data_IF_399251637517
#
_entry.id   IF_399251637517
#
_cell.length_a   1.000
_cell.length_b   1.000
_cell.length_c   1.000
_cell.angle_alpha   90.00
_cell.angle_beta   90.00
_cell.angle_gamma   90.00
#
_symmetry.space_group_name_H-M   'P 1'
#
loop_
_entity.id
_entity.type
_entity.pdbx_description
1 polymer ?
#
# COMPACT_ATOMS: atom_id res chain seq x y z
N UNK A 1 26.93 36.28 60.03
CA UNK A 1 27.94 36.53 59.34
C UNK A 1 27.38 36.91 57.65
N UNK A 2 28.25 37.87 57.09
CA UNK A 2 28.18 38.48 56.15
C UNK A 2 29.04 38.05 54.75
N UNK A 3 28.42 38.29 53.39
CA UNK A 3 28.91 38.20 52.22
C UNK A 3 28.15 37.39 51.18
N UNK A 4 27.29 37.94 50.16
CA UNK A 4 27.85 39.51 49.22
C UNK A 4 26.88 39.00 47.90
N UNK A 5 26.18 40.24 47.87
CA UNK A 5 26.36 40.94 46.63
C UNK A 5 26.56 40.74 45.42
N UNK A 6 25.77 40.36 44.24
CA UNK A 6 25.67 41.62 43.02
C UNK A 6 26.10 41.34 42.07
N UNK A 7 25.74 41.77 40.84
CA UNK A 7 24.66 42.56 40.34
C UNK A 7 24.02 42.73 39.01
N UNK A 8 22.72 43.04 38.49
CA UNK A 8 22.19 43.72 37.53
C UNK A 8 22.58 43.21 36.29
N UNK A 9 21.91 43.26 35.06
CA UNK A 9 21.41 43.73 33.71
C UNK A 9 20.23 43.33 33.17
N UNK A 10 19.58 43.67 32.41
CA UNK A 10 18.84 44.96 32.52
C UNK A 10 17.58 44.81 31.38
N UNK A 11 16.68 45.73 31.73
CA UNK A 11 15.23 45.89 31.29
C UNK A 11 14.71 46.45 29.89
N UNK A 12 14.05 46.01 28.93
CA UNK A 12 13.67 46.74 28.10
C UNK A 12 13.27 46.34 26.61
N UNK A 13 11.72 46.88 26.19
CA UNK A 13 11.77 46.33 25.38
C UNK A 13 9.90 46.20 24.54
N UNK A 14 8.70 47.03 25.31
CA UNK A 14 7.77 47.09 24.55
C UNK A 14 8.10 46.84 22.99
N UNK A 15 7.17 46.14 22.24
CA UNK A 15 6.97 45.69 20.38
C UNK A 15 5.34 46.38 20.56
N UNK A 16 5.16 47.46 19.40
CA UNK A 16 4.03 47.70 19.08
C UNK A 16 3.14 46.76 18.40
N UNK A 17 1.72 46.74 18.98
CA UNK A 17 0.55 45.92 17.87
C UNK A 17 0.54 46.69 16.73
N UNK A 18 0.68 46.32 15.82
CA UNK A 18 0.83 45.93 14.16
C UNK A 18 -0.75 45.35 13.74
N UNK A 19 -1.36 46.32 13.47
CA UNK A 19 -2.98 46.62 12.62
C UNK A 19 -2.44 45.60 11.85
N UNK A 20 -2.97 44.47 11.27
CA UNK A 20 -2.89 43.83 10.10
C UNK A 20 -4.17 44.33 9.08
N UNK A 21 -4.48 44.77 7.96
CA UNK A 21 -5.70 45.34 7.21
C UNK A 21 -6.11 43.81 6.58
N UNK A 22 -7.51 43.71 6.48
CA UNK A 22 -8.56 42.24 5.72
C UNK A 22 -7.92 42.23 4.57
N UNK A 23 -7.14 41.77 4.27
CA UNK A 23 -6.82 40.95 2.44
C UNK A 23 -6.88 39.95 1.88
N UNK A 24 -8.22 39.89 1.71
CA UNK A 24 -8.92 39.32 -0.01
C UNK A 24 -8.60 37.74 0.19
N UNK A 25 -10.04 37.28 0.42
CA UNK A 25 -10.66 35.80 0.24
C UNK A 25 -9.84 35.63 -1.18
N UNK A 26 -8.84 34.92 -1.58
CA UNK A 26 -8.29 34.11 -2.99
C UNK A 26 -8.97 33.17 -3.22
N UNK A 27 -10.32 32.66 -3.60
CA UNK A 27 -10.89 31.47 -4.06
C UNK A 27 -9.76 31.10 -5.18
N UNK A 28 -8.86 30.64 -5.14
CA UNK A 28 -8.16 29.46 -6.10
C UNK A 28 -8.87 28.61 -6.74
N UNK A 29 -9.37 28.68 -7.64
CA UNK A 29 -10.05 28.10 -8.46
C UNK A 29 -9.12 26.32 -8.76
N UNK A 30 -9.42 25.38 -8.23
CA UNK A 30 -8.60 24.58 -8.71
C UNK A 30 -9.07 24.03 -9.83
N UNK A 31 -8.04 24.42 -11.17
CA UNK A 31 -8.40 23.86 -12.10
C UNK A 31 -7.47 22.64 -11.93
N UNK A 32 -8.50 21.04 -12.61
CA UNK A 32 -7.69 19.91 -12.64
C UNK A 32 -6.72 20.18 -13.62
N UNK A 33 -5.25 19.98 -13.20
CA UNK A 33 -4.60 19.61 -14.22
C UNK A 33 -5.08 18.25 -15.15
N UNK A 34 -5.16 18.59 -16.25
CA UNK A 34 -5.11 17.50 -17.25
C UNK A 34 -4.42 16.46 -17.24
N UNK A 35 -3.79 16.32 -16.40
CA UNK A 35 -2.67 14.87 -16.11
C UNK A 35 -3.17 13.68 -15.79
N UNK A 36 -2.63 12.87 -16.45
CA UNK A 36 -3.04 11.21 -16.29
C UNK A 36 -2.34 11.15 -15.43
N UNK A 37 -3.27 10.74 -14.19
CA UNK A 37 -2.84 10.10 -13.39
C UNK A 37 -1.80 8.87 -13.24
N UNK A 38 -0.50 8.85 -12.97
CA UNK A 38 0.28 8.18 -13.50
C UNK A 38 -0.06 6.36 -12.69
N UNK A 39 0.33 5.31 -13.24
CA UNK A 39 -0.03 4.21 -12.00
C UNK A 39 1.21 4.06 -11.14
N UNK A 40 0.06 4.00 -9.91
CA UNK A 40 1.24 3.51 -8.65
C UNK A 40 2.14 2.54 -9.07
N UNK A 41 3.50 2.32 -8.49
CA UNK A 41 3.84 1.31 -8.57
C UNK A 41 4.58 1.56 -6.98
N UNK A 42 4.46 0.39 -6.11
CA UNK A 42 5.20 0.37 -4.92
C UNK A 42 5.60 -0.75 -5.19
N UNK A 43 7.09 -0.60 -4.70
CA UNK A 43 8.31 -1.51 -4.78
C UNK A 43 8.88 -1.27 -3.55
N UNK A 44 9.28 -2.63 -3.15
CA UNK A 44 10.34 -2.99 -1.61
C UNK A 44 9.76 -2.58 -0.47
N UNK A 45 8.40 -3.11 0.02
CA UNK A 45 7.91 -2.59 1.48
C UNK A 45 8.35 -3.70 2.41
N UNK A 46 9.44 -3.66 3.07
CA UNK A 46 9.87 -4.37 4.01
C UNK A 46 9.55 -5.09 5.54
N UNK A 47 8.13 -4.11 5.82
CA UNK A 47 7.07 -4.60 6.39
C UNK A 47 5.09 -3.71 6.30
N UNK A 48 4.65 -5.17 5.90
CA UNK A 48 3.38 -5.01 5.52
C UNK A 48 2.62 -4.96 6.90
N UNK A 49 3.00 -4.91 8.24
CA UNK A 49 2.31 -5.27 9.79
C UNK A 49 1.69 -6.49 9.39
N UNK A 50 0.45 -6.56 10.36
CA UNK A 50 -0.33 -7.81 10.09
C UNK A 50 -1.58 -7.44 8.74
N UNK A 51 -0.89 -6.84 7.99
CA UNK A 51 -1.53 -6.58 7.00
C UNK A 51 -2.97 -5.80 6.60
N UNK A 52 -3.24 -5.06 7.75
CA UNK A 52 -4.31 -4.37 7.69
C UNK A 52 -4.30 -2.68 6.57
N UNK A 53 -3.10 -2.30 6.61
CA UNK A 53 -2.73 -1.72 5.27
C UNK A 53 -3.40 -2.07 4.02
N UNK A 54 -3.44 -3.77 3.89
CA UNK A 54 -3.67 -4.12 2.24
C UNK A 54 -5.53 -3.38 1.73
N UNK A 55 -6.27 -3.54 2.81
CA UNK A 55 -7.36 -3.18 2.72
C UNK A 55 -7.49 -1.44 1.88
N UNK A 56 -6.96 -0.53 2.67
CA UNK A 56 -6.77 0.56 2.29
C UNK A 56 -5.72 0.78 1.28
N UNK A 57 -4.19 -0.03 1.01
CA UNK A 57 -3.96 0.30 -0.63
C UNK A 57 -4.31 -0.39 -1.79
N UNK A 58 -5.18 -1.75 -1.60
CA UNK A 58 -6.12 -1.66 -2.27
C UNK A 58 -7.01 -1.32 -3.21
N UNK A 59 -7.58 -0.59 -2.08
CA UNK A 59 -8.64 0.28 -3.03
C UNK A 59 -8.03 1.68 -3.24
N UNK A 60 -6.95 2.02 -3.79
CA UNK A 60 -6.51 3.09 -4.32
C UNK A 60 -6.84 3.28 -5.67
N UNK A 61 -7.55 4.19 -6.56
CA UNK A 61 -8.07 4.12 -7.84
C UNK A 61 -6.96 3.74 -8.66
N UNK A 62 -5.47 3.79 -8.43
CA UNK A 62 -4.60 3.55 -9.56
C UNK A 62 -3.49 3.02 -9.17
N UNK A 63 -3.78 1.82 -7.99
CA UNK A 63 -2.48 1.13 -7.85
C UNK A 63 -3.27 0.43 -8.76
N UNK A 64 -2.21 -0.58 -9.64
CA UNK A 64 -2.06 -1.12 -10.22
C UNK A 64 -1.53 -2.24 -10.25
N UNK A 65 0.16 -1.95 -9.99
CA UNK A 65 1.11 -3.04 -9.89
C UNK A 65 1.39 -2.89 -8.12
N UNK A 66 1.37 -3.87 -7.57
CA UNK A 66 2.04 -4.36 -6.28
C UNK A 66 3.39 -5.32 -6.26
N UNK A 67 4.18 -4.68 -5.21
CA UNK A 67 5.81 -5.69 -5.65
C UNK A 67 6.16 -6.12 -4.24
N UNK A 68 5.81 -7.04 -3.40
CA UNK A 68 5.96 -7.45 -2.77
C UNK A 68 7.30 -8.23 -1.98
N UNK A 69 8.09 -8.31 -3.16
CA UNK A 69 9.14 -9.36 -3.06
C UNK A 69 10.28 -9.28 -2.11
N UNK A 70 10.54 -10.09 -1.34
CA UNK A 70 11.35 -10.21 -0.19
C UNK A 70 10.85 -9.93 0.82
N UNK A 71 8.90 -9.40 0.90
CA UNK A 71 8.86 -9.46 2.19
C UNK A 71 7.93 -10.71 2.94
N UNK A 72 8.46 -11.13 3.99
CA UNK A 72 7.45 -11.98 4.92
C UNK A 72 5.91 -11.51 4.75
N UNK A 73 5.47 -12.36 4.44
CA UNK A 73 4.07 -12.42 4.34
C UNK A 73 3.63 -13.37 5.51
N UNK A 74 2.62 -12.89 6.65
CA UNK A 74 1.83 -13.94 7.55
C UNK A 74 0.70 -14.83 6.72
N UNK A 75 -0.11 -15.43 7.15
CA UNK A 75 -1.20 -16.22 6.47
C UNK A 75 -2.61 -15.31 6.57
N UNK A 76 -2.39 -14.37 8.08
CA UNK A 76 -3.47 -13.31 8.33
C UNK A 76 -3.16 -12.27 6.87
N UNK A 77 -1.91 -11.74 6.96
CA UNK A 77 -1.53 -10.61 5.83
C UNK A 77 -1.77 -11.25 4.24
N UNK A 78 -1.49 -11.95 4.08
CA UNK A 78 -2.09 -12.83 2.71
C UNK A 78 -3.72 -12.89 2.65
N UNK A 79 -4.22 -13.63 4.01
CA UNK A 79 -6.04 -13.65 3.71
C UNK A 79 -6.32 -12.23 3.87
N UNK A 80 -6.11 -10.92 4.26
CA UNK A 80 -6.55 -9.42 4.01
C UNK A 80 -6.12 -8.98 2.52
N UNK A 81 -4.73 -9.30 2.45
CA UNK A 81 -5.17 -9.33 1.03
C UNK A 81 -5.62 -9.46 -0.02
N UNK A 82 -6.16 -10.74 -0.08
CA UNK A 82 -6.83 -11.61 -1.13
C UNK A 82 -8.78 -11.00 -0.69
N UNK A 83 -8.78 -10.53 0.34
CA UNK A 83 -9.80 -10.14 0.88
C UNK A 83 -10.32 -8.72 -0.13
N UNK A 84 -8.88 -7.83 -0.23
CA UNK A 84 -9.25 -6.53 -0.48
C UNK A 84 -8.62 -6.85 -1.85
N UNK A 85 -7.99 -7.87 -2.86
CA UNK A 85 -8.48 -8.36 -4.14
C UNK A 85 -9.40 -8.60 -5.09
N UNK A 86 -10.73 -8.94 -4.26
CA UNK A 86 -11.79 -9.26 -4.36
C UNK A 86 -13.03 -7.66 -4.52
N UNK A 87 -12.21 -7.02 -3.60
CA UNK A 87 -12.96 -5.80 -4.12
C UNK A 87 -12.96 -5.16 -5.26
N UNK A 88 -14.61 -4.55 -5.47
CA UNK A 88 -14.82 -4.06 -6.88
C UNK A 88 -14.27 -2.83 -7.07
N UNK A 89 -13.26 -1.56 -6.49
CA UNK A 89 -12.97 -1.13 -6.34
C UNK A 89 -10.96 -0.90 -6.57
N UNK A 90 -11.08 -2.52 -6.35
CA UNK A 90 -9.70 -2.77 -6.86
C UNK A 90 -9.22 -2.67 -8.15
N UNK A 91 -8.13 -2.27 -8.58
CA UNK A 91 -7.72 -2.07 -10.05
C UNK A 91 -6.41 -2.78 -10.34
N UNK A 92 -6.09 -3.38 -9.55
CA UNK A 92 -4.39 -4.38 -9.43
C UNK A 92 -4.83 -5.35 -10.37
N UNK A 93 -3.52 -5.09 -11.34
CA UNK A 93 -3.15 -6.02 -12.52
C UNK A 93 -2.51 -7.23 -12.45
N UNK A 94 -1.14 -6.33 -11.42
CA UNK A 94 0.15 -7.40 -11.29
C UNK A 94 0.56 -7.36 -9.73
N UNK A 95 0.56 -8.24 -9.31
CA UNK A 95 1.55 -8.88 -7.86
C UNK A 95 1.81 -9.37 -8.03
N UNK A 96 3.63 -8.81 -7.54
CA UNK A 96 4.72 -9.77 -7.24
C UNK A 96 5.02 -10.29 -5.55
N UNK A 97 4.85 -11.39 -5.79
CA UNK A 97 4.99 -12.22 -3.92
C UNK A 97 6.18 -13.03 -4.19
N UNK A 98 7.19 -12.99 -4.81
CA UNK A 98 8.33 -13.70 -4.91
C UNK A 98 9.08 -13.37 -3.59
N UNK A 99 9.33 -14.84 -3.01
CA UNK A 99 9.90 -15.15 -1.90
C UNK A 99 9.28 -14.78 -0.84
N UNK A 100 8.29 -14.71 -0.92
CA UNK A 100 7.11 -14.41 0.53
C UNK A 100 7.03 -14.74 1.81
N UNK A 101 7.81 -16.36 1.61
CA UNK A 101 7.01 -17.07 2.92
C UNK A 101 5.40 -17.43 2.56
N UNK A 102 5.14 -17.71 0.95
CA UNK A 102 3.56 -18.18 1.04
C UNK A 102 3.55 -19.65 1.03
N UNK A 103 3.03 -20.03 2.13
CA UNK A 103 2.81 -21.60 2.45
C UNK A 103 1.79 -22.23 1.08
N UNK A 104 1.49 -23.55 0.54
CA UNK A 104 0.37 -23.81 -0.24
C UNK A 104 -0.81 -23.97 0.65
N UNK A 105 -1.31 -23.70 1.97
CA UNK A 105 -2.60 -22.83 1.77
C UNK A 105 -2.86 -21.37 1.66
N UNK A 106 -2.10 -20.40 1.97
CA UNK A 106 -1.48 -19.12 1.59
C UNK A 106 -2.41 -19.00 -0.20
N UNK A 107 -1.44 -20.13 -0.59
CA UNK A 107 -1.40 -20.29 -2.34
C UNK A 107 -2.78 -20.13 -2.86
N UNK A 108 -3.88 -20.94 -1.96
CA UNK A 108 -5.11 -21.79 -2.72
C UNK A 108 -6.07 -20.15 -2.22
N UNK A 109 -5.74 -19.81 -1.03
CA UNK A 109 -6.34 -18.00 -0.82
C UNK A 109 -6.14 -17.27 -1.82
N UNK A 110 -5.25 -17.19 -1.88
CA UNK A 110 -4.53 -16.61 -3.63
C UNK A 110 -5.29 -16.47 -4.56
N UNK A 111 -5.20 -18.09 -4.96
CA UNK A 111 -5.77 -18.58 -6.16
C UNK A 111 -7.18 -18.22 -6.46
N UNK A 112 -8.02 -18.38 -5.12
CA UNK A 112 -9.60 -18.11 -4.66
C UNK A 112 -9.96 -17.15 -5.32
N UNK A 113 -9.03 -15.93 -4.82
CA UNK A 113 -9.07 -14.54 -5.08
C UNK A 113 -9.10 -14.51 -6.59
N UNK A 114 -8.14 -14.89 -7.25
CA UNK A 114 -8.09 -14.35 -8.91
C UNK A 114 -9.06 -14.54 -9.46
N UNK A 115 -10.24 -15.48 -9.14
CA UNK A 115 -11.22 -16.08 -9.92
C UNK A 115 -12.18 -14.98 -9.96
N UNK A 116 -12.20 -14.20 -8.63
CA UNK A 116 -13.11 -12.95 -8.49
C UNK A 116 -12.50 -11.84 -8.79
N UNK A 117 -11.25 -11.31 -9.30
CA UNK A 117 -10.42 -10.41 -8.91
C UNK A 117 -10.23 -9.57 -10.52
N UNK A 118 -9.16 -9.06 -10.94
CA UNK A 118 -8.70 -8.30 -12.53
C UNK A 118 -7.39 -9.22 -12.51
N UNK A 119 -6.65 -9.75 -11.51
CA UNK A 119 -5.13 -9.36 -11.83
C UNK A 119 -4.94 -10.50 -12.77
N UNK A 120 -3.75 -9.72 -13.73
CA UNK A 120 -3.56 -10.44 -15.03
C UNK A 120 -1.99 -11.12 -14.85
N UNK A 121 -1.37 -10.67 -13.90
CA UNK A 121 0.25 -11.08 -13.45
C UNK A 121 0.22 -11.06 -12.14
N UNK A 122 0.40 -12.50 -11.79
CA UNK A 122 0.88 -13.12 -10.64
C UNK A 122 2.54 -13.79 -10.82
N UNK A 123 3.47 -13.39 -9.57
CA UNK A 123 4.71 -14.07 -9.29
C UNK A 123 4.40 -14.53 -7.88
N UNK A 124 4.48 -16.27 -7.63
CA UNK A 124 4.97 -16.59 -6.83
C UNK A 124 6.56 -17.44 -6.58
N UNK A 125 7.25 -16.64 -6.73
CA UNK A 125 8.60 -17.68 -7.42
C UNK A 125 9.02 -17.52 -6.01
N UNK A 126 10.54 -18.76 -6.17
CA UNK A 126 10.39 -19.08 -4.32
C UNK A 126 10.19 -18.86 -3.18
N UNK A 127 8.73 -19.58 -3.34
CA UNK A 127 8.01 -19.84 -2.46
C UNK A 127 7.89 -21.05 -2.32
N UNK A 128 7.36 -22.35 -1.24
CA UNK A 128 7.24 -23.31 -0.71
C UNK A 128 5.77 -23.75 -1.00
N UNK A 129 5.36 -23.97 -2.47
CA UNK A 129 3.62 -23.83 -2.89
C UNK A 129 3.44 -25.12 -2.70
N UNK A 130 3.89 -26.25 -3.09
CA UNK A 130 4.54 -27.79 -2.84
C UNK A 130 3.11 -28.10 -3.91
N UNK A 131 2.80 -29.04 -3.45
CA UNK A 131 2.30 -29.94 -4.90
C UNK A 131 0.62 -29.24 -4.30
N UNK A 132 -0.04 -28.82 -3.31
CA UNK A 132 -1.02 -28.77 -2.71
C UNK A 132 -1.38 -27.33 -3.54
N UNK A 133 -0.55 -26.18 -3.23
CA UNK A 133 -0.68 -25.28 -4.37
C UNK A 133 -0.36 -25.06 -5.52
N UNK A 134 0.93 -26.13 -6.47
CA UNK A 134 0.64 -26.01 -7.87
C UNK A 134 -0.63 -26.80 -8.20
N UNK A 135 -1.38 -27.39 -7.59
CA UNK A 135 -2.81 -28.29 -8.35
C UNK A 135 -3.76 -27.08 -8.27
N UNK A 136 -3.89 -26.48 -7.03
CA UNK A 136 -4.37 -24.99 -7.17
C UNK A 136 -4.72 -24.04 -8.15
N UNK A 137 -3.47 -23.97 -8.57
CA UNK A 137 -2.90 -22.98 -9.73
C UNK A 137 -3.68 -23.68 -11.20
N UNK A 138 -3.19 -25.25 -11.48
CA UNK A 138 -3.23 -25.78 -12.24
C UNK A 138 -4.85 -25.68 -12.80
N UNK A 139 -5.52 -25.70 -11.39
CA UNK A 139 -7.31 -26.27 -11.30
C UNK A 139 -7.87 -24.48 -11.99
N UNK A 140 -7.34 -23.08 -11.33
CA UNK A 140 -7.80 -22.02 -12.06
C UNK A 140 -6.99 -21.97 -13.42
N UNK A 141 -6.15 -22.29 -13.62
CA UNK A 141 -5.74 -22.01 -14.97
C UNK A 141 -6.37 -22.64 -15.97
N UNK A 142 -6.86 -24.08 -16.04
CA UNK A 142 -8.21 -24.80 -16.81
C UNK A 142 -9.67 -23.76 -16.96
N UNK A 143 -9.83 -23.30 -15.71
CA UNK A 143 -11.32 -21.98 -15.74
C UNK A 143 -11.24 -21.25 -17.42
N UNK A 144 -12.01 -21.01 -17.68
CA UNK A 144 -12.11 -20.37 -19.51
C UNK A 144 -12.81 -18.82 -18.75
N UNK A 145 -13.33 -19.14 -17.19
CA UNK A 145 -13.01 -17.22 -16.71
C UNK A 145 -11.83 -16.69 -15.91
N UNK A 146 -10.53 -17.61 -16.05
CA UNK A 146 -9.43 -17.02 -15.91
C UNK A 146 -9.05 -16.08 -16.96
N UNK A 147 -8.75 -14.47 -15.89
CA UNK A 147 -8.01 -13.85 -16.66
C UNK A 147 -6.71 -13.47 -16.20
N UNK A 148 -6.08 -14.40 -16.16
CA UNK A 148 -4.33 -14.62 -15.69
C UNK A 148 -3.58 -14.67 -16.73
N UNK A 149 -2.32 -13.27 -17.32
CA UNK A 149 -2.19 -13.56 -18.66
C UNK A 149 -0.90 -14.03 -18.10
N UNK A 150 0.00 -13.99 -16.85
CA UNK A 150 1.37 -14.27 -16.48
C UNK A 150 1.28 -14.83 -15.08
N UNK A 151 2.04 -16.24 -15.36
CA UNK A 151 2.38 -16.68 -14.08
C UNK A 151 3.66 -17.36 -13.88
N UNK A 152 4.26 -16.29 -12.49
CA UNK A 152 6.21 -16.91 -12.85
C UNK A 152 6.28 -17.33 -11.58
#
# INVERSE_FOLDING_TARGET
MIRGQKDERSKGGQYPEEHRKPGAQAEGAWTPLQGTLRPARCSFMTNFGDGTLFHTALQLPHLTSLNLYGTNLSYYAVEKMCSGLISPTCNLEELLLGKCGISSNACVEIVTSLNLGKLKHLSLVENPLNNKGVVALCEILKDPSCVLEKLM
#
